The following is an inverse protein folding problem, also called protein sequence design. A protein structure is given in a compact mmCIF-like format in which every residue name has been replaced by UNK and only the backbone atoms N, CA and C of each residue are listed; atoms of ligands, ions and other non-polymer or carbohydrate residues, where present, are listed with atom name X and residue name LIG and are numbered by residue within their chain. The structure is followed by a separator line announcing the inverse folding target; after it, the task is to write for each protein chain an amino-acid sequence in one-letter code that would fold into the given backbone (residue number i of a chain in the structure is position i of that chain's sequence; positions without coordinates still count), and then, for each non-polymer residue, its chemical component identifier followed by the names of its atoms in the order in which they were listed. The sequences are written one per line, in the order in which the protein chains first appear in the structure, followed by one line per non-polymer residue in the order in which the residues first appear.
data_IF_370822544024
#
_entry.id   IF_370822544024
#
_cell.length_a   1.000
_cell.length_b   1.000
_cell.length_c   1.000
_cell.angle_alpha   90.00
_cell.angle_beta   90.00
_cell.angle_gamma   90.00
#
_symmetry.space_group_name_H-M   'P 1'
#
loop_
_entity.id
_entity.type
_entity.pdbx_description
1 polymer ?
#
# COMPACT_ATOMS: atom_id res chain seq x y z
N UNK A 1 -34.34 7.16 30.08
CA UNK A 1 -33.51 6.37 30.08
C UNK A 1 -32.36 6.34 29.30
N UNK A 2 -31.06 6.39 29.66
CA UNK A 2 -30.08 7.44 28.97
C UNK A 2 -29.38 6.03 27.50
N UNK A 3 -29.33 6.84 26.43
CA UNK A 3 -27.97 6.22 25.51
C UNK A 3 -27.67 5.07 25.26
N UNK A 4 -27.93 4.62 23.89
CA UNK A 4 -26.16 4.58 23.46
C UNK A 4 -26.10 4.13 21.85
N UNK A 5 -25.82 5.59 21.31
CA UNK A 5 -25.51 5.74 19.72
C UNK A 5 -24.13 4.97 19.71
N UNK A 6 -23.80 3.83 19.13
CA UNK A 6 -22.55 3.62 18.90
C UNK A 6 -22.49 2.57 17.88
N UNK A 7 -22.90 2.68 16.21
CA UNK A 7 -22.46 1.83 15.25
C UNK A 7 -21.51 2.44 15.00
N UNK A 8 -20.02 2.39 15.05
CA UNK A 8 -18.47 2.05 15.23
C UNK A 8 -18.27 1.37 13.51
N UNK A 9 -19.10 2.00 12.51
CA UNK A 9 -18.41 1.47 11.11
C UNK A 9 -17.20 2.37 11.07
N UNK A 10 -16.18 1.54 11.10
CA UNK A 10 -14.76 2.28 11.41
C UNK A 10 -14.31 1.90 10.08
N UNK A 11 -13.38 2.82 9.40
CA UNK A 11 -12.63 2.68 8.30
C UNK A 11 -12.03 1.13 7.90
N UNK A 12 -11.57 0.36 9.01
CA UNK A 12 -11.20 -1.12 9.18
C UNK A 12 -11.98 -1.99 8.37
N UNK A 13 -13.11 -1.62 8.13
CA UNK A 13 -14.22 -2.77 7.21
C UNK A 13 -14.03 -2.70 5.69
N UNK A 14 -13.66 -1.77 5.31
CA UNK A 14 -13.46 -1.56 4.17
C UNK A 14 -11.84 -1.81 3.66
N UNK A 15 -10.86 -1.33 4.38
CA UNK A 15 -9.56 -1.41 4.63
C UNK A 15 -9.47 -3.72 4.72
N UNK A 16 -10.36 -4.45 5.15
CA UNK A 16 -10.28 -5.54 5.63
C UNK A 16 -11.25 -6.30 3.44
N UNK A 17 -11.83 -5.60 3.29
CA UNK A 17 -12.42 -6.25 2.09
C UNK A 17 -11.48 -5.84 0.81
N UNK A 18 -10.68 -4.40 0.59
CA UNK A 18 -9.90 -4.40 0.30
C UNK A 18 -8.83 -4.87 -0.11
N UNK A 19 -8.29 -5.84 1.06
CA UNK A 19 -7.40 -6.74 1.66
C UNK A 19 -7.79 -8.13 0.65
N UNK A 20 -8.87 -8.33 0.79
CA UNK A 20 -9.31 -9.77 0.22
C UNK A 20 -9.32 -9.93 -1.37
N UNK A 21 -9.44 -9.20 -1.64
CA UNK A 21 -9.62 -8.50 -3.60
C UNK A 21 -7.87 -8.50 -4.04
N UNK A 22 -6.97 -8.53 -3.32
CA UNK A 22 -5.56 -8.38 -3.58
C UNK A 22 -4.92 -9.62 -4.68
N UNK A 23 -4.53 -9.68 -5.69
CA UNK A 23 -3.77 -10.85 -5.89
C UNK A 23 -2.54 -10.84 -5.12
N UNK A 24 -1.75 -12.26 -5.33
CA UNK A 24 -0.88 -12.91 -4.64
C UNK A 24 0.78 -11.65 -4.63
N UNK A 25 0.74 -11.07 -5.77
CA UNK A 25 2.18 -10.12 -5.76
C UNK A 25 1.14 -8.91 -5.39
N UNK A 26 0.14 -8.19 -5.25
CA UNK A 26 -0.79 -6.97 -4.56
C UNK A 26 -0.02 -7.14 -2.97
N UNK A 27 -0.39 -8.01 -2.78
CA UNK A 27 -0.42 -8.62 -1.32
C UNK A 27 1.04 -8.72 -0.70
N UNK A 28 1.63 -9.24 -1.42
CA UNK A 28 3.11 -9.36 -1.44
C UNK A 28 3.93 -7.58 -1.67
N UNK A 29 3.82 -7.01 -2.37
CA UNK A 29 4.03 -5.64 -2.64
C UNK A 29 3.62 -5.45 -1.80
N UNK A 30 2.07 -4.86 -0.71
CA UNK A 30 1.72 -3.96 -0.06
C UNK A 30 2.09 -4.72 1.45
N UNK A 31 2.92 -5.77 1.76
CA UNK A 31 3.84 -5.90 3.00
C UNK A 31 5.10 -5.57 3.10
N UNK A 32 5.45 -5.03 1.62
CA UNK A 32 6.78 -5.06 1.41
C UNK A 32 7.28 -3.36 1.09
N UNK A 33 5.74 -2.94 1.02
CA UNK A 33 5.70 -1.56 1.58
C UNK A 33 6.14 -0.88 3.01
N UNK A 34 6.47 -0.37 4.16
CA UNK A 34 6.56 0.54 5.05
C UNK A 34 6.56 1.98 5.13
N UNK A 35 6.54 2.62 5.64
CA UNK A 35 7.01 4.32 6.04
C UNK A 35 7.46 5.03 5.05
N UNK A 36 9.03 4.49 4.38
CA UNK A 36 10.14 5.23 4.09
C UNK A 36 9.35 5.12 2.62
N UNK A 37 9.70 5.85 1.50
CA UNK A 37 9.59 6.38 0.21
C UNK A 37 10.59 5.71 -0.29
N UNK A 38 10.28 4.07 -1.22
CA UNK A 38 11.20 3.49 -1.92
C UNK A 38 11.07 3.20 -2.96
N UNK A 39 11.89 3.03 -4.02
CA UNK A 39 11.92 2.55 -5.72
C UNK A 39 11.25 1.37 -6.19
N UNK A 40 10.36 1.46 -6.91
CA UNK A 40 9.82 -0.37 -7.05
C UNK A 40 10.50 -1.02 -7.20
N UNK A 41 12.03 -1.32 -7.74
CA UNK A 41 13.27 -1.78 -7.36
C UNK A 41 13.25 -2.58 -6.21
N UNK A 42 13.46 -1.66 -5.24
CA UNK A 42 13.64 -1.96 -3.91
C UNK A 42 12.13 -2.50 -3.21
N UNK A 43 11.32 -2.14 -3.88
CA UNK A 43 9.61 -2.73 -3.36
C UNK A 43 9.91 -4.42 -3.82
N UNK A 44 9.85 -4.82 -4.75
CA UNK A 44 10.50 -6.33 -5.36
C UNK A 44 11.14 -6.83 -4.93
N UNK A 45 12.05 -6.69 -4.30
CA UNK A 45 13.11 -7.33 -3.37
C UNK A 45 12.39 -7.37 -1.75
N UNK A 46 12.11 -6.34 -1.41
CA UNK A 46 11.44 -6.67 -0.19
C UNK A 46 10.04 -7.86 -0.30
N UNK A 47 9.54 -7.70 -1.61
CA UNK A 47 8.29 -8.65 -1.31
C UNK A 47 8.81 -9.81 -1.93
N UNK A 48 10.42 -10.03 -2.15
CA UNK A 48 10.68 -11.41 -2.58
C UNK A 48 10.11 -11.81 -3.64
N UNK A 49 9.95 -10.92 -4.69
CA UNK A 49 9.08 -11.58 -5.96
C UNK A 49 10.60 -12.09 -7.00
N UNK A 50 10.31 -13.02 -7.76
CA UNK A 50 11.57 -13.87 -8.70
C UNK A 50 12.01 -11.78 -9.11
N UNK A 51 13.48 -12.25 -8.98
CA UNK A 51 14.61 -11.77 -10.05
C UNK A 51 14.45 -11.72 -11.63
N UNK A 52 13.83 -12.53 -11.77
CA UNK A 52 13.76 -13.04 -13.40
C UNK A 52 12.45 -12.24 -13.48
N UNK A 53 11.43 -11.73 -12.96
CA UNK A 53 10.59 -11.09 -13.19
C UNK A 53 10.63 -9.34 -13.55
N UNK A 54 10.84 -8.74 -14.43
CA UNK A 54 10.49 -7.28 -14.84
C UNK A 54 9.67 -6.58 -13.60
N UNK A 55 10.13 -5.57 -13.45
CA UNK A 55 9.61 -4.60 -12.52
C UNK A 55 8.30 -4.21 -13.17
N UNK A 56 7.67 -4.62 -13.82
CA UNK A 56 6.35 -3.64 -14.63
C UNK A 56 5.26 -4.84 -13.43
N UNK A 57 5.32 -5.90 -13.30
CA UNK A 57 4.18 -6.29 -12.27
C UNK A 57 4.40 -5.75 -11.20
N UNK A 58 5.33 -5.22 -10.45
CA UNK A 58 5.39 -4.72 -9.44
C UNK A 58 5.13 -3.13 -9.29
N UNK A 59 5.32 -2.62 -10.48
CA UNK A 59 4.67 -1.40 -10.71
C UNK A 59 3.10 -0.98 -10.99
N UNK A 60 2.65 -2.63 -11.87
CA UNK A 60 1.28 -2.20 -11.75
C UNK A 60 0.25 -2.19 -10.43
N UNK A 61 1.23 -3.36 -9.42
CA UNK A 61 0.39 -3.49 -7.97
C UNK A 61 0.85 -2.37 -7.12
N UNK A 62 2.01 -1.60 -7.15
CA UNK A 62 2.60 -0.51 -6.51
C UNK A 62 0.63 0.53 -6.90
N UNK A 63 0.35 0.82 -8.11
CA UNK A 63 -0.17 1.49 -9.13
C UNK A 63 -1.81 1.31 -8.44
N UNK A 64 -2.06 -0.23 -8.52
CA UNK A 64 -3.02 -0.15 -7.42
C UNK A 64 -3.46 -0.22 -6.41
N UNK A 65 -2.50 -0.55 -5.42
CA UNK A 65 -2.40 -0.16 -4.05
C UNK A 65 -2.73 1.38 -3.62
N UNK A 66 -2.06 2.09 -4.80
CA UNK A 66 -2.11 3.83 -4.67
C UNK A 66 -4.10 4.09 -4.85
N UNK A 67 -4.16 3.63 -5.96
CA UNK A 67 -5.95 3.57 -6.63
C UNK A 67 -6.66 3.19 -5.44
N UNK A 68 -6.51 2.47 -4.57
CA UNK A 68 -6.99 1.78 -3.27
C UNK A 68 -6.78 2.33 -2.20
N UNK A 69 -5.50 3.34 -1.82
CA UNK A 69 -5.63 4.55 -0.66
C UNK A 69 -4.78 3.45 0.55
N UNK A 70 -3.77 2.45 -0.01
CA UNK A 70 -3.19 1.60 0.44
C UNK A 70 -1.53 1.40 0.24
N UNK A 71 -1.33 3.14 -0.58
CA UNK A 71 0.16 2.86 -1.07
C UNK A 71 0.06 4.44 -1.15
N UNK A 72 1.19 5.18 -0.78
CA UNK A 72 1.22 6.62 -1.00
C UNK A 72 2.70 6.48 -2.65
N UNK A 73 2.60 7.56 -3.80
CA UNK A 73 2.94 7.75 -4.45
C UNK A 73 3.94 9.63 -4.11
N UNK A 74 5.53 9.21 -4.54
CA UNK A 74 6.09 10.61 -4.56
C UNK A 74 6.75 10.94 -5.97
N UNK A 75 6.91 11.52 -6.54
CA UNK A 75 8.21 11.67 -7.72
C UNK A 75 7.83 11.12 -9.03
N UNK A 76 8.12 11.56 -10.38
CA UNK A 76 7.73 11.36 -11.19
C UNK A 76 8.85 10.51 -12.18
N UNK A 77 8.33 9.64 -13.44
CA UNK A 77 8.86 8.99 -14.42
C UNK A 77 9.31 7.73 -13.56
N UNK A 78 10.74 7.84 -13.49
CA UNK A 78 12.13 7.00 -13.04
C UNK A 78 11.89 7.18 -11.62
N UNK A 79 11.68 8.30 -11.38
CA UNK A 79 11.97 9.22 -10.07
C UNK A 79 10.97 8.31 -8.99
N UNK A 80 9.89 7.67 -9.70
CA UNK A 80 8.98 7.27 -8.55
C UNK A 80 9.23 6.19 -7.32
N UNK A 81 8.53 6.86 -6.16
CA UNK A 81 9.50 6.05 -5.00
C UNK A 81 8.04 5.92 -4.57
N UNK A 82 7.80 4.80 -3.36
CA UNK A 82 6.49 4.39 -2.68
C UNK A 82 6.56 4.09 -1.74
N UNK A 83 5.45 4.22 -0.67
CA UNK A 83 5.33 3.59 0.83
C UNK A 83 4.01 3.47 1.11
N UNK A 84 3.99 3.07 2.04
CA UNK A 84 2.35 2.24 2.83
C UNK A 84 1.58 3.08 2.98
N UNK A 85 0.64 3.97 2.80
CA UNK A 85 -0.34 4.42 3.20
C UNK A 85 -0.71 4.43 4.63
N UNK A 86 -0.93 5.33 5.41
CA UNK A 86 -1.06 5.18 6.78
C UNK A 86 0.18 4.99 7.90
N UNK A 87 1.56 4.72 7.03
CA UNK A 87 2.56 4.45 8.03
C UNK A 87 2.45 5.56 8.43
N UNK A 88 2.13 7.32 8.30
CA UNK A 88 2.57 7.99 8.29
C UNK A 88 1.44 8.93 9.14
N UNK A 89 0.69 8.58 10.17
CA UNK A 89 0.22 9.71 11.23
C UNK A 89 1.29 9.48 12.16
N UNK A 90 1.32 11.18 12.13
CA UNK A 90 2.60 11.96 12.46
C UNK A 90 4.01 12.07 12.02
N UNK A 91 4.48 13.18 11.05
CA UNK A 91 5.07 14.37 11.94
C UNK A 91 5.39 15.40 10.59
N UNK A 92 5.03 16.34 10.86
CA UNK A 92 5.15 17.45 10.36
C UNK A 92 5.67 18.07 9.22
N UNK A 93 5.43 19.91 9.01
CA UNK A 93 5.41 21.01 9.24
C UNK A 93 4.38 21.76 8.52
#
# INVERSE_FOLDING_TARGET
MAMHAQILDGPEAEADASLRCLSDIEQAVLRALDGEFVSATVVRWRAKLPTTQRVGPTLAACTKLEQLGLAECIGVGLARRWARAGSGDFVSA
#
